data_IF_225909477251
#
_entry.id   IF_225909477251
#
_cell.length_a   1.000
_cell.length_b   1.000
_cell.length_c   1.000
_cell.angle_alpha   90.00
_cell.angle_beta   90.00
_cell.angle_gamma   90.00
#
_symmetry.space_group_name_H-M   'P 1'
#
loop_
_entity.id
_entity.type
_entity.pdbx_description
1 polymer ?
#
# COMPACT_ATOMS: atom_id res chain seq x y z
N UNK A 1 17.98 1.80 -4.32
CA UNK A 1 16.74 1.89 -3.76
C UNK A 1 17.07 2.54 -3.19
N UNK A 2 16.90 4.11 -2.90
CA UNK A 2 17.31 5.29 -2.04
C UNK A 2 16.35 5.45 -0.72
N UNK A 3 16.89 5.35 0.60
CA UNK A 3 16.07 5.57 1.72
C UNK A 3 15.10 6.99 1.84
N UNK A 4 15.41 7.59 0.74
CA UNK A 4 14.50 8.92 0.90
C UNK A 4 13.46 8.76 -0.27
N UNK A 5 13.45 7.91 -1.14
CA UNK A 5 12.05 7.19 -2.16
C UNK A 5 11.21 6.73 -0.94
N UNK A 6 11.28 6.83 0.70
CA UNK A 6 9.84 6.32 1.33
C UNK A 6 9.35 7.41 2.35
N UNK A 7 8.88 9.01 1.32
CA UNK A 7 8.38 9.48 1.64
C UNK A 7 7.67 9.80 0.33
N UNK A 8 5.73 9.72 0.91
CA UNK A 8 5.25 9.63 -0.12
C UNK A 8 5.24 11.12 -0.73
N UNK A 9 5.77 11.46 -1.67
CA UNK A 9 5.88 12.86 -2.27
C UNK A 9 4.41 12.30 -3.31
N UNK A 10 3.18 13.35 -2.61
CA UNK A 10 2.11 13.76 -3.40
C UNK A 10 2.31 14.95 -4.27
N UNK A 11 2.60 14.03 -5.56
CA UNK A 11 2.90 14.65 -6.74
C UNK A 11 1.45 15.18 -7.50
N UNK A 12 0.61 14.51 -7.21
CA UNK A 12 -0.81 15.16 -7.80
C UNK A 12 -1.90 15.33 -6.26
N UNK A 13 -2.99 16.09 -7.08
CA UNK A 13 -3.97 16.04 -6.27
C UNK A 13 -5.12 14.56 -6.62
N UNK A 14 -4.95 13.92 -8.18
CA UNK A 14 -5.40 12.84 -8.30
C UNK A 14 -4.98 11.89 -7.20
N UNK A 15 -3.98 11.70 -6.70
CA UNK A 15 -3.90 10.29 -5.41
C UNK A 15 -4.46 10.70 -4.52
N UNK A 16 -4.51 12.21 -4.40
CA UNK A 16 -5.64 12.43 -2.70
C UNK A 16 -6.85 11.68 -2.61
N UNK A 17 -7.85 12.21 -4.24
CA UNK A 17 -8.81 11.74 -4.54
C UNK A 17 -9.40 10.24 -4.31
N UNK A 18 -8.38 9.56 -4.15
CA UNK A 18 -8.53 7.95 -4.24
C UNK A 18 -9.07 7.53 -2.42
N UNK A 19 -8.53 8.24 -1.58
CA UNK A 19 -9.10 8.67 -0.14
C UNK A 19 -10.36 8.20 0.38
N UNK A 20 -11.22 8.93 -1.01
CA UNK A 20 -12.90 9.40 -1.07
C UNK A 20 -13.31 7.79 -1.81
N UNK A 21 -12.61 7.03 -2.49
CA UNK A 21 -13.64 5.96 -2.32
C UNK A 21 -13.88 5.22 -1.25
N UNK A 22 -15.16 3.69 -1.19
CA UNK A 22 -15.39 3.20 -0.44
C UNK A 22 -14.30 2.07 0.15
N UNK A 23 -13.55 1.82 -0.12
CA UNK A 23 -12.35 0.88 -0.16
C UNK A 23 -11.95 1.82 1.02
N UNK A 24 -11.02 2.60 0.76
CA UNK A 24 -10.19 2.98 1.55
C UNK A 24 -10.79 3.95 3.10
N UNK A 25 -11.94 4.68 2.53
CA UNK A 25 -12.90 5.25 4.04
C UNK A 25 -13.48 4.19 4.67
N UNK A 26 -13.78 2.79 4.31
CA UNK A 26 -14.13 1.68 5.69
C UNK A 26 -12.97 1.21 5.92
N UNK A 27 -11.28 0.84 5.26
CA UNK A 27 -10.29 0.47 5.74
C UNK A 27 -9.97 1.34 7.20
N UNK A 28 -9.94 2.79 6.45
CA UNK A 28 -9.14 3.77 7.84
C UNK A 28 -10.42 4.14 9.14
N UNK A 29 -11.31 3.67 8.57
CA UNK A 29 -12.26 3.61 10.07
C UNK A 29 -11.82 2.42 10.70
N UNK A 30 -12.35 1.34 10.09
CA UNK A 30 -11.27 0.42 10.77
C UNK A 30 -10.53 0.25 11.65
N UNK A 31 -9.38 0.91 10.89
CA UNK A 31 -7.73 1.02 11.37
C UNK A 31 -8.06 1.99 12.91
N UNK A 32 -8.52 3.62 12.77
CA UNK A 32 -9.16 4.33 13.55
C UNK A 32 -9.79 3.50 14.67
N UNK A 33 -10.39 3.04 14.39
CA UNK A 33 -11.62 2.25 15.54
C UNK A 33 -11.02 1.35 16.38
N UNK A 34 -10.50 0.48 15.99
CA UNK A 34 -9.49 -0.82 16.40
C UNK A 34 -7.87 -0.01 17.38
N UNK A 35 -7.65 1.11 16.53
CA UNK A 35 -6.02 1.91 16.86
C UNK A 35 -6.71 2.64 18.32
N UNK A 36 -8.10 3.42 18.21
CA UNK A 36 -8.46 4.15 19.29
C UNK A 36 -8.98 2.82 20.20
N UNK A 37 -9.66 1.98 20.03
CA UNK A 37 -10.48 1.51 21.62
C UNK A 37 -8.93 0.58 22.08
N UNK A 38 -7.78 0.41 21.17
CA UNK A 38 -6.46 0.00 21.76
C UNK A 38 -5.71 0.63 22.65
N UNK A 39 -5.52 1.63 22.34
CA UNK A 39 -5.38 3.04 23.14
C UNK A 39 -5.75 3.10 24.19
N UNK A 40 -6.79 2.86 24.53
CA UNK A 40 -7.92 3.82 25.35
C UNK A 40 -7.80 2.67 26.73
N UNK A 41 -7.94 0.91 25.64
CA UNK A 41 -7.82 -0.43 26.96
C UNK A 41 -6.01 0.32 27.55
N UNK A 42 -5.19 0.48 26.68
CA UNK A 42 -3.76 0.10 26.93
C UNK A 42 -3.00 1.36 28.45
N UNK A 43 -4.37 2.25 27.93
CA UNK A 43 -4.26 3.81 29.09
C UNK A 43 -4.86 3.37 30.53
N UNK A 44 -6.42 2.78 30.53
CA UNK A 44 -7.53 2.83 31.16
C UNK A 44 -7.25 1.77 31.92
N UNK A 45 -7.09 0.21 31.23
CA UNK A 45 -7.18 -0.77 31.51
C UNK A 45 -5.89 -2.27 31.89
N UNK A 46 -4.93 -1.76 31.08
CA UNK A 46 -3.66 -3.16 30.73
C UNK A 46 -2.49 -3.23 31.67
N UNK A 47 -1.96 -1.86 31.43
CA UNK A 47 -0.55 -2.11 32.06
C UNK A 47 -0.12 -0.53 32.95
N UNK A 48 0.27 -0.09 33.65
CA UNK A 48 0.04 1.24 34.45
C UNK A 48 1.19 1.64 33.63
N UNK A 49 0.97 2.93 33.10
CA UNK A 49 2.04 3.80 32.00
C UNK A 49 3.64 4.42 32.89
N UNK A 50 2.63 4.58 34.13
CA UNK A 50 4.34 5.16 35.11
C UNK A 50 5.31 3.69 35.40
N UNK A 51 5.14 2.64 34.98
CA UNK A 51 6.16 1.26 34.76
C UNK A 51 6.71 1.46 33.89
N UNK A 52 8.00 1.30 33.66
CA UNK A 52 9.10 0.86 32.69
C UNK A 52 8.38 0.18 31.65
N UNK A 53 8.00 -1.35 31.97
CA UNK A 53 7.45 -2.41 30.96
C UNK A 53 6.39 -1.78 30.20
N UNK A 54 4.98 -1.00 31.14
CA UNK A 54 3.98 -0.24 30.19
C UNK A 54 4.68 0.59 29.61
N UNK A 55 5.23 1.64 29.83
CA UNK A 55 5.89 2.74 28.85
C UNK A 55 6.18 2.45 27.60
N UNK A 56 6.83 1.02 27.76
CA UNK A 56 7.58 0.34 26.08
C UNK A 56 6.37 0.16 25.78
N UNK A 57 5.42 -0.97 26.23
CA UNK A 57 4.26 -1.80 25.77
C UNK A 57 3.99 -0.41 25.15
N UNK A 58 3.43 0.48 26.17
CA UNK A 58 2.43 1.90 24.98
C UNK A 58 2.82 2.23 24.29
N UNK A 59 4.60 2.74 24.01
CA UNK A 59 5.24 3.14 23.14
C UNK A 59 5.29 1.70 21.74
N UNK A 60 5.83 0.82 21.42
CA UNK A 60 5.34 -0.06 21.04
C UNK A 60 3.86 -0.60 19.95
N UNK A 61 2.65 -0.57 21.05
CA UNK A 61 1.68 0.39 20.38
C UNK A 61 1.67 1.34 19.69
N UNK A 62 1.82 2.11 19.58
CA UNK A 62 1.63 3.54 19.05
C UNK A 62 2.59 3.66 17.57
N UNK A 63 4.01 2.53 17.82
CA UNK A 63 4.92 2.37 17.01
C UNK A 63 3.74 1.55 15.74
N UNK A 64 3.18 0.50 16.47
CA UNK A 64 2.42 -0.34 15.10
C UNK A 64 1.45 0.43 14.62
N UNK A 65 0.64 0.77 15.03
CA UNK A 65 -0.76 1.85 14.55
C UNK A 65 0.09 2.78 13.16
N UNK A 66 1.04 3.25 13.83
CA UNK A 66 2.10 4.20 12.69
C UNK A 66 2.86 3.22 11.56
N UNK A 67 2.79 2.00 11.76
CA UNK A 67 3.33 0.85 10.54
C UNK A 67 2.18 0.92 10.26
N UNK A 68 0.76 0.21 10.59
CA UNK A 68 0.05 0.02 9.70
C UNK A 68 -0.65 1.41 8.84
N UNK A 69 -0.60 1.92 9.57
CA UNK A 69 -1.34 3.12 8.13
C UNK A 69 0.40 3.44 7.17
N UNK A 70 1.51 3.85 7.77
CA UNK A 70 2.46 3.58 7.34
C UNK A 70 2.37 2.99 5.76
N UNK A 71 2.51 1.48 6.07
CA UNK A 71 2.48 0.61 4.83
C UNK A 71 0.72 0.38 4.31
N UNK A 72 -0.44 0.75 4.93
CA UNK A 72 -1.47 0.95 4.24
C UNK A 72 -1.56 2.21 2.95
N UNK A 73 -0.94 3.20 3.51
CA UNK A 73 -0.76 4.20 2.90
C UNK A 73 0.40 4.19 1.51
N UNK A 74 1.69 3.46 1.58
CA UNK A 74 1.95 2.63 0.42
C UNK A 74 1.32 2.03 -0.21
N UNK A 75 0.84 1.01 0.39
CA UNK A 75 0.16 0.17 -0.74
C UNK A 75 -1.52 0.87 -1.62
N UNK A 76 -1.89 1.97 -0.59
CA UNK A 76 -2.55 2.65 -1.89
C UNK A 76 -1.75 3.72 -2.49
N UNK A 77 -1.04 4.51 -2.41
CA UNK A 77 -0.48 5.60 -3.53
C UNK A 77 0.70 5.11 -4.30
N UNK A 78 1.52 3.65 -4.06
CA UNK A 78 2.24 3.98 -5.35
C UNK A 78 1.85 3.02 -6.28
N UNK A 79 0.67 2.23 -5.89
CA UNK A 79 0.10 1.74 -7.02
C UNK A 79 0.81 0.05 -7.38
N UNK A 80 0.68 -0.62 -8.41
CA UNK A 80 0.88 -1.52 -8.80
C UNK A 80 2.45 -1.18 -10.34
N UNK A 81 3.84 -1.55 -10.41
CA UNK A 81 4.33 -1.79 -11.30
C UNK A 81 3.86 -1.50 -12.51
N UNK A 82 4.61 -0.97 -13.17
CA UNK A 82 4.01 -1.05 -15.20
C UNK A 82 5.30 -1.51 -15.81
N UNK A 83 4.91 -1.88 -17.00
CA UNK A 83 5.96 -2.04 -17.91
C UNK A 83 5.08 -1.20 -19.51
N UNK A 84 6.33 -1.13 -19.92
CA UNK A 84 6.33 -0.16 -21.54
C UNK A 84 5.35 -0.51 -22.24
N UNK A 85 4.11 0.67 -22.67
CA UNK A 85 3.15 0.43 -24.14
C UNK A 85 4.16 -0.26 -25.14
N UNK A 86 3.00 -1.60 -25.33
CA UNK A 86 3.95 -2.31 -27.15
C UNK A 86 5.19 -3.47 -26.49
N UNK A 87 5.64 -3.37 -25.14
CA UNK A 87 6.53 -4.40 -24.45
C UNK A 87 6.92 -5.24 -25.49
N UNK A 88 7.92 -5.99 -25.34
CA UNK A 88 7.96 -7.11 -26.16
C UNK A 88 9.79 -7.98 -25.42
N UNK A 89 9.52 -9.42 -25.42
CA UNK A 89 10.53 -9.57 -24.57
C UNK A 89 12.05 -9.26 -25.24
N UNK A 90 13.48 -9.35 -24.48
CA UNK A 90 14.38 -9.14 -25.03
C UNK A 90 15.16 -10.03 -26.62
N UNK A 91 14.60 -11.56 -25.90
CA UNK A 91 14.63 -12.63 -26.80
C UNK A 91 13.65 -12.73 -27.66
N UNK A 92 13.12 -12.54 -28.99
CA UNK A 92 12.06 -12.65 -29.51
C UNK A 92 11.51 -14.14 -29.24
N UNK A 93 13.05 -15.59 -29.29
CA UNK A 93 11.71 -16.77 -29.39
C UNK A 93 11.16 -16.92 -28.18
N UNK A 94 11.26 -16.01 -26.80
CA UNK A 94 10.48 -16.09 -25.81
C UNK A 94 8.77 -15.71 -26.09
N UNK A 95 8.71 -14.91 -27.19
CA UNK A 95 7.31 -14.42 -28.07
C UNK A 95 6.36 -16.03 -27.85
N UNK A 96 7.07 -17.58 -27.99
CA UNK A 96 5.96 -18.45 -28.19
C UNK A 96 5.71 -19.02 -26.67
N UNK A 97 6.33 -18.31 -26.09
CA UNK A 97 5.39 -18.52 -24.49
C UNK A 97 4.66 -17.57 -23.87
N UNK A 98 4.80 -16.22 -24.18
CA UNK A 98 3.82 -15.20 -23.89
C UNK A 98 2.58 -14.70 -24.33
N UNK A 99 1.51 -14.28 -23.42
CA UNK A 99 0.54 -14.13 -24.18
C UNK A 99 0.58 -12.65 -24.65
N UNK A 100 -0.72 -12.07 -25.81
CA UNK A 100 -0.60 -11.17 -25.98
C UNK A 100 -1.63 -10.20 -25.68
N UNK A 101 -1.68 -9.03 -24.78
CA UNK A 101 -3.02 -8.00 -24.75
C UNK A 101 -2.82 -7.54 -25.59
N UNK A 102 -4.18 -7.70 -26.86
CA UNK A 102 -5.09 -6.70 -27.73
C UNK A 102 -5.28 -5.17 -27.05
N UNK A 103 -5.43 -5.28 -25.62
CA UNK A 103 -6.08 -3.36 -25.41
C UNK A 103 -4.14 -3.01 -25.21
N UNK A 104 -3.55 -3.28 -24.91
CA UNK A 104 -2.36 -3.02 -24.48
C UNK A 104 -1.09 -2.73 -25.81
N UNK A 105 -1.54 -3.67 -26.76
CA UNK A 105 -1.11 -3.75 -27.86
C UNK A 105 0.41 -4.91 -27.73
N UNK A 106 0.84 -5.21 -26.96
CA UNK A 106 2.21 -5.47 -26.18
C UNK A 106 2.04 -7.15 -25.77
N UNK A 107 3.06 -8.27 -25.65
CA UNK A 107 3.13 -9.35 -24.65
C UNK A 107 3.18 -8.86 -23.27
N UNK A 108 2.58 -9.58 -22.37
CA UNK A 108 2.27 -9.87 -21.28
C UNK A 108 4.05 -10.24 -20.55
N UNK A 109 4.49 -9.45 -19.68
CA UNK A 109 5.69 -9.92 -19.37
C UNK A 109 5.03 -11.19 -18.42
N UNK A 110 6.42 -12.30 -18.05
CA UNK A 110 6.11 -13.24 -16.70
C UNK A 110 5.26 -12.46 -15.48
N UNK A 111 3.95 -13.40 -14.94
CA UNK A 111 3.70 -12.94 -13.81
C UNK A 111 2.67 -10.90 -14.33
N UNK A 112 2.73 -10.81 -15.36
CA UNK A 112 2.17 -9.23 -16.21
C UNK A 112 0.29 -9.65 -16.43
N UNK A 113 0.01 -8.93 -15.77
CA UNK A 113 -1.64 -8.77 -16.47
C UNK A 113 -2.22 -7.44 -16.67
N UNK A 114 -3.31 -7.30 -17.37
CA UNK A 114 -3.65 -6.10 -17.94
C UNK A 114 -5.25 -5.82 -16.91
N UNK A 115 -5.02 -5.20 -16.34
CA UNK A 115 -5.97 -4.63 -15.21
C UNK A 115 -6.91 -3.51 -15.84
N UNK A 116 -8.26 -4.08 -16.30
CA UNK A 116 -9.41 -3.47 -16.61
C UNK A 116 -9.76 -1.82 -15.59
N UNK A 117 -9.18 -2.12 -14.57
CA UNK A 117 -9.68 -0.94 -13.68
C UNK A 117 -8.65 -0.08 -13.96
N UNK A 118 -7.84 0.18 -13.81
CA UNK A 118 -6.10 0.78 -13.88
C UNK A 118 -6.07 0.80 -15.43
N UNK A 119 -6.53 0.07 -16.51
CA UNK A 119 -6.39 0.14 -17.67
C UNK A 119 -5.27 0.37 -18.53
N UNK A 120 -4.20 -0.62 -17.92
CA UNK A 120 -2.67 -0.78 -18.19
C UNK A 120 -2.37 -2.25 -17.65
#
# INVERSE_FOLDING_TARGET
MNILSAIIVFENLYEVKRLFHWGPIIALTVISVCSSMAILDSILWYWPLDTTGGSINFIMLINWTVLILYNYFNAMFVGPGYIPLGWKPENQQDIMYLQFCRLCQGYKAPRAHHCRKCNR
#
